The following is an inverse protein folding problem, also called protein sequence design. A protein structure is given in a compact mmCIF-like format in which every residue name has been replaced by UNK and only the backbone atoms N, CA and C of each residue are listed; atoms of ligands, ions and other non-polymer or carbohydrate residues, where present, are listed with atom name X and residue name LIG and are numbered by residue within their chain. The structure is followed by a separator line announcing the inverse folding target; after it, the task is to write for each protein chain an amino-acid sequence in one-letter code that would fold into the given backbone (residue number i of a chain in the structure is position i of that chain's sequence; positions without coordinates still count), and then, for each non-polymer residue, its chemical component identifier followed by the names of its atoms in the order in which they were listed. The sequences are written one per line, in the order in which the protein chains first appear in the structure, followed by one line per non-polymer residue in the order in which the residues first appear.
data_IF_851124104572
#
_entry.id   IF_851124104572
#
_cell.length_a   1.000
_cell.length_b   1.000
_cell.length_c   1.000
_cell.angle_alpha   90.00
_cell.angle_beta   90.00
_cell.angle_gamma   90.00
#
_symmetry.space_group_name_H-M   'P 1'
#
loop_
_entity.id
_entity.type
_entity.pdbx_description
1 polymer ?
#
# COMPACT_ATOMS: atom_id res chain seq x y z
N UNK A 1 29.90 31.93 -11.58
CA UNK A 1 28.50 32.23 -11.89
C UNK A 1 28.17 30.61 -11.67
N UNK A 2 29.02 29.54 -11.72
CA UNK A 2 29.01 28.15 -11.85
C UNK A 2 28.54 27.49 -10.72
N UNK A 3 29.22 27.64 -9.59
CA UNK A 3 29.58 27.32 -8.26
C UNK A 3 27.54 28.25 -7.55
N UNK A 4 27.73 29.52 -7.89
CA UNK A 4 26.35 30.44 -7.21
C UNK A 4 25.12 29.59 -8.26
N UNK A 5 25.01 28.98 -9.33
CA UNK A 5 23.83 28.33 -9.85
C UNK A 5 23.58 27.18 -9.43
N UNK A 6 24.53 26.16 -9.38
CA UNK A 6 25.08 25.02 -8.10
C UNK A 6 24.39 24.61 -7.00
N UNK A 7 24.65 25.91 -5.80
CA UNK A 7 24.21 26.75 -4.89
C UNK A 7 22.55 26.41 -5.15
N UNK A 8 22.32 27.34 -5.82
CA UNK A 8 20.90 27.43 -6.19
C UNK A 8 19.76 26.62 -6.52
N UNK A 9 20.44 25.35 -6.87
CA UNK A 9 20.12 23.85 -7.46
C UNK A 9 19.79 23.04 -6.30
N UNK A 10 20.92 23.17 -5.21
CA UNK A 10 21.13 22.08 -4.05
C UNK A 10 19.96 22.75 -2.83
N UNK A 11 19.95 24.00 -3.04
CA UNK A 11 18.67 24.81 -2.16
C UNK A 11 17.20 24.54 -2.29
N UNK A 12 16.81 24.37 -4.00
CA UNK A 12 15.62 23.68 -4.73
C UNK A 12 15.70 22.54 -4.33
N UNK A 13 16.49 21.32 -4.71
CA UNK A 13 16.13 20.05 -4.18
C UNK A 13 16.07 19.86 -2.51
N UNK A 14 16.34 20.65 -2.08
CA UNK A 14 16.72 20.53 -0.21
C UNK A 14 15.18 20.84 -0.32
N UNK A 15 14.41 22.22 -0.65
CA UNK A 15 13.45 22.51 -0.51
C UNK A 15 12.25 21.51 -0.93
N UNK A 16 12.51 20.58 -1.76
CA UNK A 16 11.37 19.83 -2.45
C UNK A 16 11.72 18.43 -1.77
N UNK A 17 12.97 17.85 -1.20
CA UNK A 17 13.08 17.00 -0.51
C UNK A 17 12.02 17.09 1.08
N UNK A 18 12.10 18.16 1.86
CA UNK A 18 11.63 18.73 2.85
C UNK A 18 10.06 18.72 3.06
N UNK A 19 10.04 19.21 1.92
CA UNK A 19 7.87 19.02 1.28
C UNK A 19 8.09 17.69 1.36
N UNK A 20 8.90 16.25 0.85
CA UNK A 20 8.24 15.08 0.49
C UNK A 20 8.60 14.31 2.01
N UNK A 21 9.33 15.30 2.76
CA UNK A 21 9.29 14.43 4.30
C UNK A 21 8.63 14.68 4.92
N UNK A 22 7.39 16.31 4.84
CA UNK A 22 6.70 16.18 5.60
C UNK A 22 5.36 15.54 5.29
N UNK A 23 5.61 15.37 3.86
CA UNK A 23 4.48 14.80 3.52
C UNK A 23 4.46 12.79 4.01
N UNK A 24 5.74 12.25 3.64
CA UNK A 24 5.80 11.44 4.67
C UNK A 24 5.41 10.89 5.39
N UNK A 25 6.02 11.91 6.37
CA UNK A 25 5.76 12.25 8.16
C UNK A 25 4.44 12.13 8.51
N UNK A 26 3.62 13.11 7.44
CA UNK A 26 1.77 12.71 7.48
C UNK A 26 1.60 11.25 7.24
N UNK A 27 1.90 11.00 5.73
CA UNK A 27 1.57 9.84 5.74
C UNK A 27 1.53 8.44 6.52
N UNK A 28 2.74 8.70 7.20
CA UNK A 28 3.45 7.61 8.21
C UNK A 28 2.24 7.79 9.77
N UNK A 29 1.74 9.37 9.80
CA UNK A 29 0.79 9.06 10.54
C UNK A 29 -0.16 8.72 11.04
N UNK A 30 -0.77 8.85 9.51
CA UNK A 30 -1.98 8.17 9.25
C UNK A 30 -2.51 7.27 8.64
N UNK A 31 -1.23 6.08 8.47
CA UNK A 31 -0.57 4.56 8.63
C UNK A 31 -1.18 4.45 10.25
N UNK A 32 -0.60 4.91 10.90
CA UNK A 32 -0.43 4.28 12.35
C UNK A 32 -2.36 4.82 13.03
N UNK A 33 -2.76 5.96 12.41
CA UNK A 33 -3.57 6.16 13.21
C UNK A 33 -4.93 5.13 12.45
N UNK A 34 -5.17 4.70 11.17
CA UNK A 34 -5.89 3.65 10.73
C UNK A 34 -5.52 2.39 11.24
N UNK A 35 -4.49 2.08 11.16
CA UNK A 35 -3.49 0.51 12.11
C UNK A 35 -4.59 0.28 13.22
N UNK A 36 -4.48 1.57 14.05
CA UNK A 36 -5.07 1.61 15.42
C UNK A 36 -6.42 1.62 15.22
N UNK A 37 -7.22 1.86 14.95
CA UNK A 37 -8.29 2.01 14.59
C UNK A 37 -8.74 0.61 14.20
N UNK A 38 -8.26 -0.28 13.37
CA UNK A 38 -8.57 -1.03 12.62
C UNK A 38 -8.26 -2.58 13.83
N UNK A 39 -7.01 -2.74 14.20
CA UNK A 39 -6.96 -3.00 15.66
C UNK A 39 -7.60 -2.92 16.50
N UNK A 40 -8.47 -2.01 17.09
CA UNK A 40 -9.64 -1.64 18.12
C UNK A 40 -10.83 -2.19 17.55
N UNK A 41 -11.28 -2.15 16.60
CA UNK A 41 -12.48 -2.55 15.61
C UNK A 41 -12.35 -4.27 15.91
N UNK A 42 -11.08 -4.60 15.53
CA UNK A 42 -11.11 -5.99 15.61
C UNK A 42 -10.77 -6.52 16.76
N UNK A 43 -10.42 -5.77 17.95
CA UNK A 43 -10.45 -6.49 19.05
C UNK A 43 -11.84 -6.30 20.13
N UNK A 44 -12.77 -4.98 19.48
CA UNK A 44 -14.19 -5.08 19.96
C UNK A 44 -15.19 -6.37 19.14
N UNK A 45 -14.69 -6.46 17.95
CA UNK A 45 -15.47 -7.93 17.19
C UNK A 45 -15.36 -9.10 17.93
N UNK A 46 -13.81 -9.00 18.01
CA UNK A 46 -13.38 -10.33 19.10
C UNK A 46 -14.41 -10.34 20.34
N UNK A 47 -14.38 -9.09 21.49
CA UNK A 47 -15.15 -9.11 22.12
C UNK A 47 -16.58 -9.59 22.35
N UNK A 48 -16.91 -8.86 21.27
CA UNK A 48 -18.40 -9.34 21.01
C UNK A 48 -18.76 -10.44 20.27
N UNK A 49 -17.50 -11.32 20.28
CA UNK A 49 -18.23 -12.49 19.43
C UNK A 49 -19.07 -13.86 20.13
N UNK A 50 -19.98 -13.87 19.23
CA UNK A 50 -20.93 -15.02 19.95
C UNK A 50 -20.19 -16.38 20.32
N UNK A 51 -20.39 -17.11 21.48
CA UNK A 51 -19.84 -18.42 21.82
C UNK A 51 -19.35 -19.03 20.59
N UNK A 52 -17.73 -19.67 20.86
CA UNK A 52 -17.97 -20.52 19.25
C UNK A 52 -17.48 -19.73 18.26
N UNK A 53 -17.31 -18.57 18.31
CA UNK A 53 -17.19 -17.81 17.05
C UNK A 53 -15.73 -17.07 17.44
N UNK A 54 -15.14 -17.48 16.55
CA UNK A 54 -13.35 -16.59 16.68
C UNK A 54 -13.11 -15.92 15.02
N UNK A 55 -12.66 -14.54 14.88
CA UNK A 55 -13.00 -13.54 13.89
C UNK A 55 -10.97 -14.29 13.90
N UNK A 56 -10.68 -15.34 12.95
CA UNK A 56 -9.62 -15.54 12.52
C UNK A 56 -9.40 -16.82 11.41
N UNK A 57 -8.16 -16.78 11.64
CA UNK A 57 -7.67 -18.33 10.71
C UNK A 57 -8.97 -19.79 10.59
N UNK A 58 -9.02 -19.78 12.03
CA UNK A 58 -10.20 -20.74 12.07
C UNK A 58 -11.49 -20.82 11.79
N UNK A 59 -11.69 -19.94 10.85
CA UNK A 59 -13.16 -19.85 10.11
C UNK A 59 -12.66 -19.46 8.72
N UNK A 60 -11.44 -19.31 8.20
CA UNK A 60 -11.05 -19.17 7.05
C UNK A 60 -11.44 -20.90 6.16
N UNK A 61 -12.18 -20.61 5.34
CA UNK A 61 -12.20 -22.05 3.75
C UNK A 61 -11.17 -21.81 3.49
N UNK A 62 -10.90 -23.21 2.77
CA UNK A 62 -9.88 -23.75 1.66
C UNK A 62 -9.96 -22.42 0.82
N UNK A 63 -11.11 -21.28 0.65
CA UNK A 63 -11.05 -20.60 -0.90
C UNK A 63 -10.83 -18.99 0.07
N UNK A 64 -10.01 -19.13 0.73
CA UNK A 64 -9.84 -17.84 1.38
C UNK A 64 -8.33 -17.48 0.60
N UNK A 65 -8.61 -16.69 -0.41
CA UNK A 65 -7.75 -15.91 -1.05
C UNK A 65 -7.16 -14.53 -0.48
N UNK A 66 -6.24 -13.83 -1.32
CA UNK A 66 -5.73 -12.51 -1.05
C UNK A 66 -6.38 -11.59 -1.82
N UNK A 67 -7.81 -10.81 -1.65
CA UNK A 67 -8.37 -10.13 -2.89
C UNK A 67 -7.86 -8.79 -3.40
N UNK A 68 -6.90 -8.23 -2.89
CA UNK A 68 -6.08 -7.16 -2.94
C UNK A 68 -4.63 -7.78 -2.99
N UNK A 69 -3.74 -7.04 -3.52
CA UNK A 69 -2.19 -7.07 -4.07
C UNK A 69 -2.07 -5.71 -4.56
N UNK A 70 -0.90 -5.32 -3.24
CA UNK A 70 -0.11 -4.09 -4.18
C UNK A 70 1.14 -4.00 -4.13
N UNK A 71 1.37 -4.30 -5.75
CA UNK A 71 2.74 -4.98 -6.02
C UNK A 71 3.66 -3.23 -6.64
N UNK A 72 4.43 -3.22 -5.69
CA UNK A 72 5.54 -1.84 -6.05
C UNK A 72 6.60 -2.70 -7.03
N UNK A 73 6.44 -2.09 -8.69
CA UNK A 73 7.27 -2.54 -9.86
C UNK A 73 8.41 -1.58 -9.47
N UNK A 74 9.50 -1.19 -9.66
CA UNK A 74 10.99 -0.98 -9.98
C UNK A 74 10.86 -0.67 -11.73
N UNK A 75 9.87 0.48 -12.18
CA UNK A 75 9.93 0.76 -13.37
C UNK A 75 11.05 1.65 -13.50
N UNK A 76 11.64 1.61 -14.91
CA UNK A 76 12.89 3.07 -15.40
C UNK A 76 11.67 4.34 -16.02
N UNK A 77 10.54 4.22 -15.95
CA UNK A 77 9.27 5.08 -15.89
C UNK A 77 8.94 5.20 -14.52
N UNK A 78 8.51 6.12 -13.71
CA UNK A 78 7.76 6.27 -12.26
C UNK A 78 6.25 6.08 -12.45
N UNK A 79 5.42 4.96 -12.66
CA UNK A 79 4.23 4.47 -12.28
C UNK A 79 4.34 3.18 -11.36
N UNK A 80 3.59 3.67 -10.26
CA UNK A 80 3.05 2.97 -9.09
C UNK A 80 2.08 2.64 -10.18
N UNK A 81 2.03 1.79 -11.11
CA UNK A 81 0.77 0.61 -11.70
C UNK A 81 -0.02 0.23 -10.64
N UNK A 82 -1.10 0.62 -10.22
CA UNK A 82 -2.57 0.00 -10.09
C UNK A 82 -2.11 -1.07 -9.07
N UNK A 83 -3.08 -1.52 -7.94
CA UNK A 83 -3.98 -2.17 -6.75
C UNK A 83 -4.35 -3.13 -7.96
N UNK A 84 -3.77 -4.46 -8.50
CA UNK A 84 -4.25 -5.01 -9.04
C UNK A 84 -4.94 -5.88 -8.29
N UNK A 85 -6.61 -6.04 -8.41
CA UNK A 85 -7.20 -6.74 -7.77
C UNK A 85 -6.88 -8.70 -8.36
N UNK A 86 -6.58 -9.01 -7.05
CA UNK A 86 -6.30 -10.43 -7.40
C UNK A 86 -7.27 -11.46 -8.07
N UNK A 87 -7.21 -11.10 -9.47
CA UNK A 87 -7.76 -12.39 -10.11
C UNK A 87 -6.77 -13.54 -10.03
N UNK A 88 -7.01 -14.61 -9.73
CA UNK A 88 -6.62 -15.80 -9.78
C UNK A 88 -6.78 -16.31 -11.00
N UNK A 89 -5.91 -16.83 -11.52
CA UNK A 89 -6.28 -17.87 -12.65
C UNK A 89 -6.08 -19.52 -12.40
N UNK A 90 -7.12 -20.24 -12.58
CA UNK A 90 -7.62 -21.42 -12.13
C UNK A 90 -6.87 -22.33 -12.86
N UNK A 91 -6.32 -23.18 -11.39
CA UNK A 91 -5.74 -24.29 -12.35
C UNK A 91 -6.50 -26.02 -11.21
N UNK A 92 -7.29 -26.32 -12.11
CA UNK A 92 -8.39 -26.45 -11.32
C UNK A 92 -7.83 -28.64 -10.97
N UNK A 93 -9.23 -28.96 -10.12
CA UNK A 93 -9.65 -30.66 -10.47
C UNK A 93 -10.57 -31.04 -10.51
N UNK A 94 -11.30 -31.22 -11.68
CA UNK A 94 -12.44 -31.49 -11.76
C UNK A 94 -13.56 -33.68 -11.43
N UNK A 95 -14.58 -33.18 -11.13
CA UNK A 95 -15.67 -34.39 -11.23
C UNK A 95 -16.86 -33.77 -10.25
N UNK A 96 -18.07 -34.13 -10.67
CA UNK A 96 -19.09 -34.21 -12.01
C UNK A 96 -20.43 -33.50 -12.06
N UNK A 97 -21.08 -33.44 -13.41
CA UNK A 97 -22.22 -33.27 -13.62
C UNK A 97 -23.50 -32.83 -13.54
N UNK A 98 -24.21 -32.22 -13.62
CA UNK A 98 -25.46 -31.58 -13.54
C UNK A 98 -25.87 -30.19 -13.76
N UNK A 99 -26.65 -29.83 -14.83
CA UNK A 99 -27.27 -28.77 -15.18
C UNK A 99 -27.16 -27.45 -15.45
N UNK A 100 -26.22 -26.94 -16.82
CA UNK A 100 -27.33 -25.99 -17.30
C UNK A 100 -27.82 -24.32 -17.30
N UNK A 101 -27.59 -23.56 -17.89
CA UNK A 101 -27.91 -22.08 -17.25
C UNK A 101 -27.46 -21.01 -16.33
N UNK A 102 -26.00 -20.42 -16.51
CA UNK A 102 -26.29 -18.86 -16.10
C UNK A 102 -25.52 -18.94 -14.66
N UNK A 103 -24.79 -19.81 -13.84
CA UNK A 103 -24.37 -19.56 -12.74
C UNK A 103 -22.55 -19.52 -12.88
N UNK A 104 -22.16 -19.39 -13.71
CA UNK A 104 -20.29 -19.78 -14.41
C UNK A 104 -19.58 -18.23 -14.65
N UNK A 105 -20.43 -17.29 -14.31
CA UNK A 105 -19.43 -15.87 -14.02
C UNK A 105 -19.93 -15.36 -12.60
N UNK A 106 -20.54 -16.01 -11.99
CA UNK A 106 -20.72 -15.24 -11.09
C UNK A 106 -20.15 -15.91 -9.60
N UNK A 107 -19.04 -17.02 -9.72
CA UNK A 107 -17.99 -16.70 -8.54
C UNK A 107 -17.87 -15.40 -8.40
N UNK A 108 -18.32 -14.49 -8.36
CA UNK A 108 -17.81 -13.01 -8.55
C UNK A 108 -17.06 -12.79 -7.41
N UNK A 109 -15.74 -13.20 -7.21
CA UNK A 109 -14.81 -12.01 -5.84
C UNK A 109 -15.87 -12.07 -4.53
N UNK A 110 -15.62 -13.25 -3.86
CA UNK A 110 -16.56 -13.45 -3.00
C UNK A 110 -16.00 -12.57 -1.55
N UNK A 111 -16.76 -11.25 -1.31
CA UNK A 111 -16.02 -10.58 -0.02
C UNK A 111 -16.03 -11.66 1.01
N UNK A 112 -14.36 -11.46 1.58
CA UNK A 112 -13.76 -12.14 2.13
C UNK A 112 -14.56 -12.66 3.67
N UNK A 113 -15.20 -10.90 4.09
CA UNK A 113 -16.17 -11.18 5.30
C UNK A 113 -16.92 -11.88 5.26
N UNK A 114 -17.85 -11.87 4.76
CA UNK A 114 -19.03 -12.67 4.24
C UNK A 114 -18.56 -14.58 4.27
N UNK A 115 -17.57 -14.51 4.61
CA UNK A 115 -16.78 -15.98 5.02
C UNK A 115 -17.22 -16.48 6.52
N UNK A 116 -17.32 -15.32 7.62
CA UNK A 116 -17.48 -15.12 8.59
C UNK A 116 -19.12 -15.27 9.33
N UNK A 117 -20.08 -15.44 8.39
CA UNK A 117 -21.43 -16.23 8.19
C UNK A 117 -22.25 -14.55 7.31
N UNK A 118 -23.34 -15.01 8.00
CA UNK A 118 -24.42 -13.85 7.80
C UNK A 118 -24.46 -12.50 8.50
N UNK A 119 -24.57 -12.59 9.95
CA UNK A 119 -24.18 -12.08 10.97
C UNK A 119 -22.78 -11.36 11.35
N UNK A 120 -22.00 -10.87 10.70
CA UNK A 120 -20.41 -10.25 10.48
C UNK A 120 -21.40 -8.91 11.41
N UNK A 121 -20.38 -8.57 12.71
CA UNK A 121 -20.05 -7.41 13.21
C UNK A 121 -19.97 -6.32 12.87
N UNK A 122 -20.40 -4.76 13.03
CA UNK A 122 -20.39 -3.88 12.14
C UNK A 122 -19.36 -3.60 12.73
N UNK A 123 -17.89 -3.76 13.63
CA UNK A 123 -17.01 -3.50 13.87
C UNK A 123 -15.89 -4.32 12.98
N UNK A 124 -16.36 -5.89 12.92
CA UNK A 124 -15.70 -6.31 11.90
C UNK A 124 -15.51 -5.85 10.41
N UNK A 125 -16.85 -5.41 10.11
CA UNK A 125 -16.57 -4.43 8.35
C UNK A 125 -16.26 -3.25 8.56
N UNK A 126 -15.78 -2.35 9.90
CA UNK A 126 -15.03 -1.50 9.58
C UNK A 126 -13.68 -1.81 9.95
N UNK A 127 -13.35 -2.61 10.61
CA UNK A 127 -11.50 -2.55 10.31
C UNK A 127 -11.16 -3.13 9.35
N UNK A 128 -12.38 -3.96 8.52
CA UNK A 128 -11.83 -4.36 7.03
C UNK A 128 -12.02 -3.50 6.03
N UNK A 129 -12.98 -2.35 6.16
CA UNK A 129 -12.77 -1.10 5.34
C UNK A 129 -11.27 -0.26 5.70
N UNK A 130 -11.25 -0.10 6.96
CA UNK A 130 -10.21 0.78 7.13
C UNK A 130 -8.76 0.09 6.62
N UNK A 131 -8.61 -1.19 6.99
CA UNK A 131 -7.36 -2.20 6.66
C UNK A 131 -7.96 -2.18 4.79
N UNK A 132 -8.73 -1.93 4.01
CA UNK A 132 -8.38 -1.80 2.68
C UNK A 132 -7.67 -0.55 2.48
N UNK A 133 -8.39 0.38 2.74
CA UNK A 133 -8.20 2.37 2.67
C UNK A 133 -6.46 2.14 2.73
N UNK A 134 -6.02 1.35 3.97
CA UNK A 134 -4.27 1.36 4.29
C UNK A 134 -3.74 0.17 3.27
N UNK A 135 -4.01 -0.39 2.58
CA UNK A 135 -2.94 -1.01 1.42
C UNK A 135 -3.65 -0.24 -0.02
N UNK A 136 -5.02 -0.01 0.10
CA UNK A 136 -4.93 0.44 -1.52
C UNK A 136 -4.64 2.23 -1.69
N UNK A 137 -4.49 2.74 -0.39
CA UNK A 137 -4.34 4.50 -0.71
C UNK A 137 -2.87 4.76 0.31
N UNK A 138 -2.67 4.23 1.39
CA UNK A 138 -1.87 4.67 1.98
C UNK A 138 -0.25 4.01 1.99
N UNK A 139 -0.36 3.23 2.04
CA UNK A 139 1.09 1.80 1.84
C UNK A 139 1.98 2.15 0.43
N UNK A 140 0.95 2.46 -1.23
CA UNK A 140 1.39 3.00 -1.94
C UNK A 140 2.07 3.94 -1.62
N UNK A 141 1.01 4.93 -1.48
CA UNK A 141 1.77 6.30 -1.33
C UNK A 141 2.98 6.81 -0.68
N UNK A 142 2.82 5.78 0.81
CA UNK A 142 4.53 5.93 1.41
C UNK A 142 5.83 5.23 0.41
N UNK A 143 5.69 4.43 -0.19
CA UNK A 143 6.15 3.33 -1.08
C UNK A 143 6.70 4.49 -2.41
N UNK A 144 5.85 5.53 -2.62
CA UNK A 144 6.37 6.24 -3.71
C UNK A 144 7.02 7.28 -2.97
N UNK A 145 6.33 7.84 -1.84
CA UNK A 145 7.47 9.29 -1.71
C UNK A 145 8.81 8.90 -0.64
N UNK A 146 8.95 7.81 -0.22
CA UNK A 146 10.35 7.08 -0.39
C UNK A 146 11.13 6.77 -0.88
N UNK A 147 10.52 6.09 -2.21
CA UNK A 147 11.16 6.61 -3.31
C UNK A 147 11.73 7.87 -3.92
N UNK A 148 10.83 8.49 -4.14
CA UNK A 148 11.08 10.33 -4.14
C UNK A 148 11.85 10.58 -3.51
N UNK A 149 12.00 10.20 -2.33
CA UNK A 149 13.20 11.23 -1.57
C UNK A 149 14.57 10.39 -1.67
N UNK A 150 14.59 8.87 -2.25
CA UNK A 150 16.05 8.55 -2.44
C UNK A 150 16.28 8.91 -3.68
N UNK A 151 15.35 9.45 -4.88
CA UNK A 151 16.25 9.97 -5.54
C UNK A 151 16.41 11.23 -5.82
N UNK A 152 16.13 12.06 -5.12
CA UNK A 152 16.41 13.59 -4.46
C UNK A 152 17.53 13.52 -3.95
N UNK A 153 17.84 12.65 -2.77
CA UNK A 153 18.91 12.42 -2.13
C UNK A 153 20.33 12.20 -3.29
N UNK A 154 20.46 11.25 -3.76
CA UNK A 154 20.97 11.34 -5.28
C UNK A 154 22.00 12.32 -5.89
N UNK A 155 20.22 13.37 -6.01
CA UNK A 155 20.77 14.42 -7.17
C UNK A 155 21.79 15.33 -5.70
N UNK A 156 20.73 15.79 -4.96
CA UNK A 156 21.48 16.22 -3.61
C UNK A 156 23.30 16.15 -3.74
N UNK A 157 23.55 15.06 -3.73
CA UNK A 157 24.52 13.83 -3.72
C UNK A 157 25.65 14.66 -4.55
N UNK A 158 25.14 14.62 -5.86
CA UNK A 158 25.88 14.55 -7.36
C UNK A 158 26.12 16.42 -7.32
N UNK A 159 24.88 17.22 -7.05
CA UNK A 159 25.10 18.65 -7.30
C UNK A 159 26.36 19.25 -5.96
N UNK A 160 26.27 18.62 -4.60
CA UNK A 160 26.95 19.13 -4.26
C UNK A 160 28.44 18.58 -4.12
N UNK A 161 28.66 17.22 -5.30
CA UNK A 161 30.15 16.81 -5.27
C UNK A 161 30.31 17.78 -6.84
N UNK A 162 29.53 18.48 -7.49
CA UNK A 162 29.99 19.21 -9.11
C UNK A 162 30.29 20.55 -8.21
N UNK A 163 29.22 21.05 -7.28
CA UNK A 163 30.06 22.03 -7.02
C UNK A 163 31.05 22.53 -6.17
N UNK A 164 31.48 21.31 -5.61
CA UNK A 164 32.79 21.19 -4.92
C UNK A 164 34.50 21.40 -5.74
N UNK A 165 34.15 20.43 -7.37
CA UNK A 165 34.64 20.54 -8.35
C UNK A 165 34.74 21.68 -9.20
N UNK A 166 33.82 22.49 -8.54
CA UNK A 166 33.75 24.06 -9.79
C UNK A 166 34.12 24.66 -8.81
N UNK A 167 34.34 24.91 -7.58
CA UNK A 167 35.36 25.94 -6.40
C UNK A 167 36.83 25.43 -6.43
N UNK A 168 37.21 23.84 -6.67
CA UNK A 168 38.37 23.91 -7.31
C UNK A 168 38.94 24.31 -8.65
N UNK A 169 38.17 24.27 -9.80
CA UNK A 169 38.33 24.60 -10.98
C UNK A 169 38.65 26.47 -10.53
N UNK A 170 37.41 26.80 -10.17
CA UNK A 170 38.01 28.59 -9.92
C UNK A 170 38.82 28.75 -8.97
N UNK A 171 39.39 27.88 -8.21
CA UNK A 171 40.77 28.44 -7.30
C UNK A 171 42.16 27.91 -8.50
N UNK A 172 42.20 27.44 -9.30
CA UNK A 172 43.05 26.83 -9.99
C UNK A 172 43.79 27.99 -11.17
#
# INVERSE_FOLDING_TARGET
SSSRDLSDEIDRLLETYLSLLDQYTTLRAQLSAQQISTQQNLARAKFHAPLGVHYGESMYDGRMQAQRRCVCRETTTLDIVAVESAACSEEGDTTSAGNENGVQEKIARRDPIRMFGLLVPEALRRAHGDAVVMVERIVPEICRVDREMGELEIRIRRARKYRAKAEEREMK
#
